data_IF_658287533303
#
_entry.id   IF_658287533303
#
_cell.length_a   1.000
_cell.length_b   1.000
_cell.length_c   1.000
_cell.angle_alpha   90.00
_cell.angle_beta   90.00
_cell.angle_gamma   90.00
#
_symmetry.space_group_name_H-M   'P 1'
#
loop_
_entity.id
_entity.type
_entity.pdbx_description
1 polymer ?
#
# COMPACT_ATOMS: atom_id res chain seq x y z
N UNK A 1 -9.90 -5.29 8.37
CA UNK A 1 -8.93 -5.82 7.49
C UNK A 1 -7.48 -5.67 7.89
N UNK A 2 -6.85 -6.74 8.24
CA UNK A 2 -5.34 -6.79 8.89
C UNK A 2 -4.70 -6.90 7.69
N UNK A 3 -3.42 -6.26 7.88
CA UNK A 3 -2.49 -5.90 7.04
C UNK A 3 -1.62 -7.22 6.84
N UNK A 4 -1.89 -7.91 5.28
CA UNK A 4 -1.50 -9.17 5.23
C UNK A 4 0.64 -9.68 4.84
N UNK A 5 0.79 -8.14 4.58
CA UNK A 5 2.48 -8.19 4.91
C UNK A 5 2.69 -7.73 6.30
N UNK A 6 2.47 -7.75 7.00
CA UNK A 6 2.86 -7.19 8.85
C UNK A 6 4.09 -8.27 8.66
N UNK A 7 5.42 -7.82 9.23
CA UNK A 7 6.68 -8.50 9.52
C UNK A 7 6.94 -9.92 9.78
N UNK A 8 5.53 -10.50 10.17
CA UNK A 8 5.54 -12.11 10.32
C UNK A 8 5.12 -12.37 8.94
N UNK A 9 4.68 -12.08 8.13
CA UNK A 9 4.71 -12.47 6.70
C UNK A 9 6.63 -13.41 6.42
N UNK A 10 7.30 -12.59 6.46
CA UNK A 10 8.99 -12.88 6.27
C UNK A 10 9.33 -13.81 6.25
N UNK A 11 8.56 -14.70 7.75
CA UNK A 11 8.57 -15.79 8.24
C UNK A 11 7.51 -16.98 7.63
N UNK A 12 6.56 -16.68 7.58
CA UNK A 12 5.09 -17.78 7.37
C UNK A 12 5.03 -17.50 6.12
N UNK A 13 5.14 -16.42 5.03
CA UNK A 13 5.12 -16.86 3.61
C UNK A 13 3.50 -16.98 3.31
N UNK A 14 2.53 -16.80 4.47
CA UNK A 14 0.72 -17.03 3.60
C UNK A 14 0.71 -16.34 2.63
N UNK A 15 0.70 -15.13 2.69
CA UNK A 15 0.18 -14.23 1.60
C UNK A 15 0.77 -14.59 0.69
N UNK A 16 2.28 -14.60 0.18
CA UNK A 16 2.93 -15.37 -1.17
C UNK A 16 2.21 -16.72 -1.78
N UNK A 17 2.12 -17.78 -0.15
CA UNK A 17 1.31 -18.97 -1.30
C UNK A 17 -0.22 -18.62 -1.77
N UNK A 18 -1.26 -17.46 -0.80
CA UNK A 18 -2.13 -17.24 -1.19
C UNK A 18 -2.13 -16.47 -2.78
N UNK A 19 -1.25 -15.75 -2.94
CA UNK A 19 -1.21 -15.09 -4.04
C UNK A 19 -0.81 -15.87 -5.03
N UNK A 20 0.17 -17.18 -5.03
CA UNK A 20 0.24 -18.20 -6.15
C UNK A 20 -0.97 -19.04 -6.48
N UNK A 21 -1.80 -19.43 -5.35
CA UNK A 21 -2.90 -20.29 -5.34
C UNK A 21 -4.44 -19.32 -6.40
N UNK A 22 -3.79 -17.67 -5.81
CA UNK A 22 -5.13 -16.95 -6.69
C UNK A 22 -4.63 -16.86 -8.34
N UNK A 23 -3.43 -16.84 -8.50
CA UNK A 23 -2.91 -16.46 -9.69
C UNK A 23 -2.97 -17.88 -10.78
N UNK A 24 -3.03 -19.01 -10.19
CA UNK A 24 -3.33 -20.13 -10.86
C UNK A 24 -4.52 -20.29 -10.94
N UNK A 25 -5.64 -19.56 -10.68
CA UNK A 25 -6.82 -19.97 -10.52
C UNK A 25 -7.59 -18.47 -11.35
N UNK A 26 -6.69 -17.46 -11.84
CA UNK A 26 -6.75 -16.54 -12.11
C UNK A 26 -8.14 -15.53 -11.63
N UNK A 27 -7.96 -15.69 -10.15
CA UNK A 27 -8.78 -14.96 -9.21
C UNK A 27 -8.07 -13.35 -8.97
N UNK A 28 -8.97 -12.41 -9.51
CA UNK A 28 -8.85 -11.28 -8.71
C UNK A 28 -8.65 -10.61 -7.47
N UNK A 29 -7.72 -9.81 -7.11
CA UNK A 29 -7.44 -9.65 -5.48
C UNK A 29 -6.86 -8.18 -5.30
N UNK A 30 -7.34 -8.09 -4.12
CA UNK A 30 -7.21 -6.62 -3.56
C UNK A 30 -6.40 -6.74 -2.55
N UNK A 31 -5.21 -6.21 -2.73
CA UNK A 31 -3.72 -6.20 -1.58
C UNK A 31 -3.97 -4.65 -0.88
N UNK A 32 -4.07 -4.98 0.44
CA UNK A 32 -4.41 -3.07 0.83
C UNK A 32 -3.77 -2.90 2.08
N UNK A 33 -2.19 -2.25 1.96
CA UNK A 33 -1.37 -2.53 3.29
C UNK A 33 -0.82 -1.29 3.19
N UNK A 34 0.28 -1.40 4.63
CA UNK A 34 0.99 -0.06 5.10
C UNK A 34 2.10 -0.89 4.75
N UNK A 35 2.90 -2.24 4.69
CA UNK A 35 3.88 -2.53 4.04
C UNK A 35 4.50 -2.29 2.72
N UNK A 36 5.88 -1.70 2.92
CA UNK A 36 6.62 -1.88 1.59
C UNK A 36 6.92 -3.16 1.23
N UNK A 37 6.93 -3.70 1.39
CA UNK A 37 7.23 -5.49 1.44
C UNK A 37 6.23 -5.96 -0.04
N UNK A 38 5.18 -5.16 -0.08
CA UNK A 38 4.50 -5.64 -1.46
C UNK A 38 5.43 -5.32 -2.72
N UNK A 39 6.09 -4.34 -2.56
CA UNK A 39 6.84 -4.01 -3.99
C UNK A 39 8.51 -5.26 -3.99
N UNK A 40 9.04 -5.85 -2.23
CA UNK A 40 9.72 -6.64 -2.71
C UNK A 40 9.78 -7.41 -3.90
N UNK A 41 10.74 -7.83 -4.54
CA UNK A 41 11.22 -8.68 -5.79
C UNK A 41 10.44 -9.93 -6.23
N UNK A 42 10.42 -10.79 -4.81
CA UNK A 42 10.17 -11.82 -4.64
C UNK A 42 8.02 -11.67 -4.78
N UNK A 43 7.32 -10.83 -4.27
CA UNK A 43 6.15 -10.63 -4.51
C UNK A 43 5.90 -10.12 -5.92
N UNK A 44 6.67 -8.98 -6.56
CA UNK A 44 6.27 -8.57 -7.69
C UNK A 44 6.63 -9.94 -8.93
N UNK A 45 7.45 -10.55 -8.56
CA UNK A 45 8.22 -12.03 -9.27
C UNK A 45 6.68 -13.00 -9.69
N UNK A 46 5.76 -13.00 -8.51
CA UNK A 46 4.50 -13.96 -8.45
C UNK A 46 3.57 -13.58 -8.65
N UNK A 47 3.49 -11.87 -8.47
CA UNK A 47 1.76 -11.14 -8.71
C UNK A 47 1.79 -10.85 -9.82
N UNK A 48 0.22 -11.34 -10.81
CA UNK A 48 0.24 -11.09 -12.23
C UNK A 48 -0.61 -9.48 -12.20
N UNK A 49 0.12 -8.61 -12.65
CA UNK A 49 -0.80 -7.48 -13.06
C UNK A 49 -1.69 -7.30 -13.38
N UNK A 50 -2.25 -8.14 -14.29
CA UNK A 50 -3.79 -8.14 -14.95
C UNK A 50 -4.74 -8.42 -13.80
N UNK A 51 -4.23 -9.19 -12.51
CA UNK A 51 -5.03 -10.13 -11.36
C UNK A 51 -4.72 -9.10 -10.14
N UNK A 52 -3.78 -8.87 -10.15
CA UNK A 52 -3.32 -8.15 -8.65
C UNK A 52 -3.82 -6.36 -8.80
N UNK A 53 -4.65 -5.93 -8.13
CA UNK A 53 -4.62 -4.70 -7.55
C UNK A 53 -4.31 -4.59 -6.37
N UNK A 54 -3.48 -3.19 -6.05
CA UNK A 54 -2.98 -3.11 -4.55
C UNK A 54 -3.24 -1.14 -4.30
N UNK A 55 -3.57 -1.33 -3.17
CA UNK A 55 -3.65 0.07 -2.64
C UNK A 55 -2.96 0.06 -1.74
N UNK A 56 -1.96 0.81 -1.46
CA UNK A 56 -0.97 1.22 -0.51
C UNK A 56 -1.21 2.41 0.57
N UNK A 57 -1.57 2.09 1.65
CA UNK A 57 -2.02 3.72 2.69
C UNK A 57 -1.11 4.69 2.98
N UNK A 58 -1.64 5.91 2.63
CA UNK A 58 -0.13 6.70 3.15
C UNK A 58 -1.21 8.08 4.23
N UNK A 59 -1.17 8.21 5.07
CA UNK A 59 -2.04 8.31 5.87
C UNK A 59 -1.38 10.05 6.43
N UNK A 60 -0.03 10.26 6.19
CA UNK A 60 1.36 11.00 6.18
C UNK A 60 1.90 11.29 5.14
N UNK A 61 2.69 11.79 4.61
CA UNK A 61 3.95 11.87 3.99
C UNK A 61 5.11 12.03 4.66
N UNK A 62 5.14 12.36 6.08
CA UNK A 62 6.09 12.65 6.77
C UNK A 62 6.10 11.78 7.62
N UNK A 63 7.87 10.88 7.97
CA UNK A 63 8.54 9.57 8.45
C UNK A 63 8.14 9.94 9.83
N UNK A 64 8.52 11.05 10.44
CA UNK A 64 8.46 11.48 11.75
C UNK A 64 6.67 11.23 12.14
N UNK A 65 6.44 12.13 11.36
CA UNK A 65 4.97 12.34 12.09
C UNK A 65 4.19 10.78 11.99
N UNK A 66 4.32 10.19 10.75
CA UNK A 66 3.67 8.69 11.09
C UNK A 66 3.95 7.97 11.91
N UNK A 67 5.46 7.98 12.14
CA UNK A 67 6.21 7.02 13.35
C UNK A 67 5.20 7.38 14.63
N UNK A 68 4.56 8.79 14.91
CA UNK A 68 4.32 8.98 16.38
C UNK A 68 2.62 8.00 16.26
N UNK A 69 2.19 7.09 15.43
CA UNK A 69 0.75 7.39 15.79
C UNK A 69 0.96 5.47 14.86
N UNK A 70 1.93 5.43 13.92
CA UNK A 70 1.59 3.74 12.76
C UNK A 70 3.30 3.19 13.63
N UNK A 71 2.62 1.80 13.58
CA UNK A 71 3.76 1.09 13.44
C UNK A 71 3.88 0.03 12.25
N UNK A 72 4.17 0.45 11.21
CA UNK A 72 3.93 0.22 9.80
C UNK A 72 5.46 0.74 9.02
N UNK A 73 5.55 0.28 7.84
CA UNK A 73 6.77 1.28 6.88
C UNK A 73 6.99 2.15 6.74
N UNK A 74 8.14 2.71 6.77
CA UNK A 74 7.85 4.94 7.03
C UNK A 74 6.96 4.95 5.69
N UNK A 75 6.38 5.92 5.48
CA UNK A 75 5.21 6.68 4.40
C UNK A 75 6.51 6.82 2.92
N UNK A 76 7.47 7.20 3.33
CA UNK A 76 8.50 7.44 2.11
C UNK A 76 8.80 6.13 1.38
N UNK A 77 9.02 5.06 1.97
CA UNK A 77 9.46 3.10 1.33
C UNK A 77 8.09 3.17 0.92
N UNK A 78 6.77 3.79 1.33
CA UNK A 78 5.45 3.10 0.63
C UNK A 78 4.91 3.87 -0.53
N UNK A 79 5.49 5.44 -0.54
CA UNK A 79 5.51 5.81 -1.95
C UNK A 79 6.31 5.25 -2.92
N UNK A 80 8.00 5.12 -2.69
CA UNK A 80 8.54 3.81 -3.32
C UNK A 80 8.38 3.07 -3.59
N UNK A 81 7.44 2.37 -3.08
CA UNK A 81 6.34 0.54 -3.51
C UNK A 81 5.46 1.01 -4.17
N UNK A 82 4.75 1.98 -4.31
CA UNK A 82 3.74 2.91 -5.23
C UNK A 82 4.35 3.23 -6.28
N UNK A 83 5.43 3.98 -6.55
CA UNK A 83 6.03 4.17 -7.72
C UNK A 83 6.54 3.20 -8.76
N UNK A 84 7.37 2.45 -7.92
CA UNK A 84 7.61 1.30 -8.15
C UNK A 84 6.88 0.26 -9.06
N UNK A 85 5.23 -0.28 -8.38
CA UNK A 85 4.82 -1.03 -8.99
C UNK A 85 3.89 -0.30 -10.14
N UNK A 86 3.66 1.09 -9.83
CA UNK A 86 3.03 1.78 -11.35
C UNK A 86 3.85 1.72 -12.42
N UNK A 87 5.43 1.68 -12.43
CA UNK A 87 6.48 1.77 -13.21
C UNK A 87 6.48 0.35 -13.87
N UNK A 88 6.00 -0.81 -12.83
CA UNK A 88 5.75 -2.24 -13.81
C UNK A 88 4.93 -2.43 -13.89
N UNK A 89 3.24 -1.46 -14.08
CA UNK A 89 2.42 -1.61 -14.69
C UNK A 89 1.08 -2.86 -14.03
N UNK A 90 1.61 -2.26 -12.64
CA UNK A 90 0.04 -3.06 -11.82
C UNK A 90 -0.66 -1.90 -11.48
N UNK A 91 -1.82 -2.44 -11.46
CA UNK A 91 -3.25 -1.76 -10.73
C UNK A 91 -2.68 -0.95 -9.51
N UNK A 92 -2.20 0.22 -9.02
CA UNK A 92 -1.96 0.58 -7.80
C UNK A 92 -2.41 2.27 -7.62
N UNK A 93 -3.53 1.83 -6.79
CA UNK A 93 -3.68 3.25 -6.26
C UNK A 93 -2.83 3.74 -4.60
N UNK A 94 -2.87 4.94 -4.26
CA UNK A 94 -2.36 5.38 -3.29
C UNK A 94 -3.92 5.66 -2.31
N UNK A 95 -3.53 5.02 -1.41
CA UNK A 95 -4.97 5.08 -0.34
C UNK A 95 -4.78 6.15 0.85
N UNK A 96 -5.00 7.45 0.96
CA UNK A 96 -5.65 8.33 1.90
C UNK A 96 -6.45 8.19 2.73
N UNK A 97 -6.36 6.69 3.91
CA UNK A 97 -7.21 6.72 4.86
C UNK A 97 -6.66 6.31 6.23
N UNK A 98 -7.52 6.81 7.00
CA UNK A 98 -8.03 7.95 7.26
C UNK A 98 -7.39 9.26 6.76
N UNK A 99 -8.03 9.85 5.92
CA UNK A 99 -7.57 11.78 5.03
C UNK A 99 -7.57 12.08 6.34
N UNK A 100 -6.98 12.44 7.18
CA UNK A 100 -6.87 13.69 8.57
C UNK A 100 -6.30 14.67 8.12
N UNK A 101 -6.83 16.46 7.64
CA UNK A 101 -5.84 16.85 7.47
C UNK A 101 -4.65 17.42 8.04
N UNK A 102 -4.63 17.31 9.29
CA UNK A 102 -3.97 17.81 10.05
C UNK A 102 -2.41 16.79 10.71
N UNK A 103 -2.84 15.43 10.26
CA UNK A 103 -1.71 14.45 9.72
C UNK A 103 -1.48 14.42 8.61
N UNK A 104 -1.70 14.67 7.33
CA UNK A 104 -1.31 14.67 6.21
C UNK A 104 -0.76 16.69 6.47
N UNK A 105 -0.70 16.99 7.03
CA UNK A 105 -0.58 18.33 7.04
C UNK A 105 -0.86 19.71 5.21
N UNK A 106 0.52 19.99 6.18
CA UNK A 106 1.04 20.82 4.01
C UNK A 106 1.70 20.04 3.13
N UNK A 107 1.92 18.61 3.17
CA UNK A 107 2.16 17.70 2.71
C UNK A 107 1.35 17.54 1.66
N UNK A 108 0.15 18.14 1.16
CA UNK A 108 -1.01 18.11 0.70
C UNK A 108 0.00 17.87 -1.37
N UNK A 109 1.07 19.20 -1.33
CA UNK A 109 2.09 19.03 -2.12
C UNK A 109 2.49 17.95 -2.33
N UNK A 110 3.00 17.02 -1.63
CA UNK A 110 4.41 16.12 -1.87
C UNK A 110 2.75 15.23 -2.48
N UNK A 111 1.95 14.98 -2.28
CA UNK A 111 0.79 13.61 -2.43
C UNK A 111 0.86 14.44 -4.06
N UNK A 112 0.76 15.30 -4.34
CA UNK A 112 0.73 15.90 -6.14
C UNK A 112 2.14 14.82 -6.88
N UNK A 113 3.00 14.95 -6.03
CA UNK A 113 4.18 14.44 -6.62
C UNK A 113 4.56 12.66 -6.69
N UNK A 114 3.28 12.22 -5.87
CA UNK A 114 3.55 10.77 -5.79
C UNK A 114 3.57 10.38 -7.40
N UNK A 115 4.23 9.52 -7.91
CA UNK A 115 3.96 9.17 -9.34
C UNK A 115 2.96 7.87 -9.06
N UNK A 116 1.94 8.33 -8.89
CA UNK A 116 0.90 7.52 -9.21
C UNK A 116 -0.71 8.14 -9.61
N UNK A 117 -1.63 7.14 -10.68
CA UNK A 117 -2.54 7.33 -11.36
C UNK A 117 -3.87 7.93 -10.49
N UNK A 118 -3.78 7.01 -9.68
CA UNK A 118 -4.54 6.63 -8.72
C UNK A 118 -4.63 7.33 -7.16
N UNK A 119 -5.75 7.93 -6.50
CA UNK A 119 -5.90 8.18 -5.35
C UNK A 119 -7.30 8.15 -4.75
N UNK A 120 -7.24 7.00 -3.81
CA UNK A 120 -8.48 7.31 -3.22
C UNK A 120 -8.54 7.52 -1.84
N UNK A 121 -9.07 8.75 -1.70
CA UNK A 121 -9.72 9.33 -0.34
C UNK A 121 -10.50 8.98 0.95
N UNK A 122 -10.58 8.61 1.76
CA UNK A 122 -11.48 8.28 2.81
C UNK A 122 -11.08 8.96 4.23
N UNK A 123 -12.22 9.93 4.21
CA UNK A 123 -12.33 10.24 5.64
C UNK A 123 -12.50 10.42 6.54
N UNK A 124 -12.35 9.99 8.06
CA UNK A 124 -12.07 9.85 9.24
C UNK A 124 -13.92 9.97 10.11
N UNK A 125 -14.43 8.96 10.15
CA UNK A 125 -15.93 8.92 10.08
C UNK A 125 -15.69 8.29 11.77
N UNK A 126 -16.15 9.52 12.48
CA UNK A 126 -16.48 9.04 14.05
C UNK A 126 -17.78 8.55 14.25
N UNK A 127 -18.92 9.31 14.34
CA UNK A 127 -20.04 8.75 14.34
C UNK A 127 -20.89 8.44 13.00
N UNK A 128 -20.78 7.53 12.42
CA UNK A 128 -21.41 7.53 11.18
C UNK A 128 -23.03 6.32 12.00
#
# INVERSE_FOLDING_TARGET
MTDCLQPAELDYKETYEAIKALNDRSVHYLIVTKSSLVADDRYVGIMNPDLAHIQISITSCDDHVASQYEMASPPSQRIKAVEKLQRLGFDVCVRLSPFIPNLIGTATDRINHIQCEKVLIEFLRVNA
#
